data_IF_913495071033
#
_entry.id   IF_913495071033
#
_cell.length_a   1.000
_cell.length_b   1.000
_cell.length_c   1.000
_cell.angle_alpha   90.00
_cell.angle_beta   90.00
_cell.angle_gamma   90.00
#
_symmetry.space_group_name_H-M   'P 1'
#
loop_
_entity.id
_entity.type
_entity.pdbx_description
1 polymer ?
#
# COMPACT_ATOMS: atom_id res chain seq x y z
N UNK A 1 4.97 -27.61 4.60
CA UNK A 1 6.51 -26.81 4.52
C UNK A 1 5.46 -25.66 5.66
N UNK A 2 6.47 -24.92 6.25
CA UNK A 2 6.01 -23.86 7.05
C UNK A 2 5.31 -22.85 6.17
N UNK A 3 4.21 -22.45 6.93
CA UNK A 3 3.67 -21.12 6.63
C UNK A 3 4.48 -19.57 7.24
N UNK A 4 5.77 -20.06 7.43
CA UNK A 4 6.21 -18.80 8.12
C UNK A 4 7.52 -17.96 7.17
N UNK A 5 7.69 -16.49 7.21
CA UNK A 5 8.75 -15.62 6.99
C UNK A 5 9.88 -15.96 7.53
N UNK A 6 10.69 -16.30 7.22
CA UNK A 6 11.93 -16.93 8.13
C UNK A 6 13.46 -15.73 8.52
N UNK A 7 12.99 -14.38 8.20
CA UNK A 7 13.23 -13.32 8.73
C UNK A 7 14.30 -13.08 7.69
N UNK A 8 15.00 -11.89 7.27
CA UNK A 8 16.03 -10.95 6.60
C UNK A 8 17.06 -10.50 7.24
N UNK A 9 18.15 -10.18 6.40
CA UNK A 9 19.64 -9.85 6.24
C UNK A 9 19.44 -8.19 6.94
N UNK A 10 20.45 -7.95 7.67
CA UNK A 10 20.45 -6.15 7.73
C UNK A 10 19.98 -5.19 7.08
N UNK A 11 19.29 -4.44 6.83
CA UNK A 11 19.01 -3.30 5.86
C UNK A 11 19.01 -2.12 6.57
N UNK A 12 18.77 -1.93 7.39
CA UNK A 12 19.34 -0.50 8.09
C UNK A 12 19.68 -0.62 9.92
N UNK A 13 21.05 0.38 9.53
CA UNK A 13 21.28 0.90 11.33
C UNK A 13 20.88 2.01 11.58
N UNK A 14 20.63 2.15 12.79
CA UNK A 14 20.43 2.78 14.02
C UNK A 14 21.70 3.19 14.76
N UNK A 15 22.30 4.68 14.23
CA UNK A 15 23.18 5.58 14.60
C UNK A 15 22.90 6.69 15.58
N UNK A 16 23.32 6.98 16.46
CA UNK A 16 23.07 8.07 18.01
C UNK A 16 24.84 8.21 18.05
N UNK A 17 25.12 9.46 17.93
CA UNK A 17 26.24 10.01 18.07
C UNK A 17 27.76 9.34 17.70
N UNK A 18 27.44 8.81 16.62
CA UNK A 18 28.62 7.88 16.20
C UNK A 18 28.67 6.72 16.38
N UNK A 19 27.82 6.29 17.57
CA UNK A 19 27.78 4.71 17.89
C UNK A 19 26.28 3.77 17.11
N UNK A 20 26.99 2.97 17.24
CA UNK A 20 25.15 2.17 16.31
C UNK A 20 24.90 1.22 17.31
N UNK A 21 23.53 1.82 17.66
CA UNK A 21 23.14 1.27 18.70
C UNK A 21 21.72 0.02 18.27
N UNK A 22 21.64 0.09 17.29
CA UNK A 22 20.32 -1.26 16.41
C UNK A 22 20.61 -1.20 15.28
N UNK A 23 20.26 -2.51 14.70
CA UNK A 23 19.72 -2.72 13.57
C UNK A 23 18.30 -3.49 13.28
N UNK A 24 18.14 -2.59 11.86
CA UNK A 24 16.59 -3.17 11.11
C UNK A 24 17.14 -4.47 10.15
N UNK A 25 16.75 -5.67 10.71
CA UNK A 25 16.74 -6.61 9.74
C UNK A 25 15.27 -6.70 9.05
N UNK A 26 15.58 -7.13 7.89
CA UNK A 26 14.44 -7.29 6.54
C UNK A 26 14.97 -8.07 5.44
N UNK A 27 13.89 -7.81 4.05
CA UNK A 27 14.37 -8.55 3.04
C UNK A 27 13.56 -7.18 2.16
N UNK A 28 14.42 -7.16 0.81
CA UNK A 28 14.02 -6.03 -0.49
C UNK A 28 14.52 -6.86 -1.80
N UNK A 29 13.86 -6.88 -2.17
CA UNK A 29 13.53 -6.72 -3.89
C UNK A 29 13.67 -5.79 -4.72
N UNK A 30 14.57 -5.95 -5.84
CA UNK A 30 15.05 -4.87 -6.92
C UNK A 30 14.77 -5.42 -8.30
N UNK A 31 13.83 -4.96 -9.10
CA UNK A 31 13.54 -5.81 -10.47
C UNK A 31 13.67 -4.42 -11.26
N UNK A 32 14.61 -4.96 -12.45
CA UNK A 32 14.50 -3.93 -14.09
C UNK A 32 12.94 -3.70 -14.47
N UNK A 33 13.22 -3.08 -15.82
CA UNK A 33 11.67 -2.70 -16.19
C UNK A 33 11.77 -4.02 -16.77
N UNK A 34 12.02 -5.12 -17.48
CA UNK A 34 11.85 -6.62 -17.70
C UNK A 34 11.48 -7.35 -16.50
N UNK A 35 11.47 -6.95 -16.26
CA UNK A 35 11.21 -7.81 -14.59
C UNK A 35 12.19 -8.95 -13.93
N UNK A 36 13.58 -8.24 -14.56
CA UNK A 36 14.75 -9.34 -13.80
C UNK A 36 15.44 -8.72 -13.01
N UNK A 37 15.81 -9.74 -11.97
CA UNK A 37 16.52 -8.86 -10.90
C UNK A 37 17.44 -8.09 -11.10
N UNK A 38 17.53 -7.19 -10.40
CA UNK A 38 19.15 -6.27 -9.81
C UNK A 38 19.93 -6.31 -9.17
N UNK A 39 19.00 -6.87 -7.94
CA UNK A 39 19.68 -6.55 -6.46
C UNK A 39 18.51 -7.19 -5.83
N UNK A 40 19.22 -7.56 -4.17
CA UNK A 40 18.11 -7.26 -3.06
C UNK A 40 19.14 -8.14 -2.09
N UNK A 41 18.11 -8.22 -0.81
CA UNK A 41 18.81 -8.77 0.45
C UNK A 41 17.62 -9.49 1.22
N UNK A 42 17.54 -10.47 1.83
CA UNK A 42 17.44 -11.11 2.61
C UNK A 42 16.12 -12.61 1.75
N UNK A 43 14.84 -12.95 2.74
CA UNK A 43 14.54 -13.85 1.88
C UNK A 43 13.17 -12.47 0.64
N UNK A 44 13.65 -12.90 -0.40
CA UNK A 44 12.66 -11.65 -1.42
C UNK A 44 11.31 -13.22 -1.86
N UNK A 45 11.76 -14.56 -1.11
CA UNK A 45 10.67 -15.33 -1.93
C UNK A 45 9.66 -16.30 -0.62
N UNK A 46 9.48 -16.14 0.39
CA UNK A 46 9.00 -16.74 1.32
C UNK A 46 7.72 -15.56 1.38
N UNK A 47 6.65 -16.01 2.02
CA UNK A 47 5.83 -15.29 1.82
C UNK A 47 5.18 -14.63 3.24
N UNK A 48 4.99 -13.38 2.18
CA UNK A 48 4.33 -11.91 3.51
C UNK A 48 3.27 -11.34 3.38
N UNK A 49 2.73 -11.18 4.50
CA UNK A 49 1.06 -10.22 4.20
C UNK A 49 1.39 -8.77 3.81
N UNK A 50 1.40 -8.48 2.41
CA UNK A 50 1.92 -6.79 1.96
C UNK A 50 0.81 -6.08 2.61
N UNK A 51 -0.69 -6.52 2.76
CA UNK A 51 -1.42 -5.88 3.69
C UNK A 51 -2.37 -4.79 2.46
N UNK A 52 -1.78 -3.39 3.08
CA UNK A 52 -2.16 -2.10 2.43
C UNK A 52 -1.61 -1.91 0.80
N UNK A 53 -0.33 -2.70 1.11
CA UNK A 53 0.28 -2.79 -0.48
C UNK A 53 -0.22 -3.68 -1.37
N UNK A 54 -1.26 -4.10 -1.19
CA UNK A 54 -1.97 -5.23 -1.78
C UNK A 54 -2.99 -4.63 -2.87
N UNK A 55 -3.78 -3.30 -2.23
CA UNK A 55 -4.80 -2.29 -2.65
C UNK A 55 -5.21 -2.31 -4.01
N UNK A 56 -3.91 -1.65 -4.36
CA UNK A 56 -4.05 -1.52 -6.28
C UNK A 56 -4.78 -2.64 -7.29
N UNK A 57 -3.59 -3.86 -6.20
CA UNK A 57 -4.51 -5.36 -7.52
C UNK A 57 -6.17 -5.70 -6.92
N UNK A 58 -6.09 -4.99 -5.31
CA UNK A 58 -7.65 -5.34 -5.37
C UNK A 58 -8.49 -4.76 -5.92
N UNK A 59 -8.37 -3.49 -6.16
CA UNK A 59 -8.68 -2.37 -7.76
C UNK A 59 -9.03 -2.88 -8.57
N UNK A 60 -7.44 -3.32 -9.52
CA UNK A 60 -8.02 -4.11 -10.39
C UNK A 60 -8.77 -5.16 -10.39
N UNK A 61 -8.65 -6.01 -9.62
CA UNK A 61 -9.70 -7.44 -9.53
C UNK A 61 -11.32 -6.70 -9.69
N UNK A 62 -11.93 -5.66 -8.47
CA UNK A 62 -12.53 -5.54 -9.08
C UNK A 62 -12.98 -4.22 -9.97
N UNK A 63 -12.00 -3.75 -10.67
CA UNK A 63 -12.68 -2.89 -11.76
C UNK A 63 -12.61 -3.99 -12.79
N UNK A 64 -11.99 -5.32 -12.99
CA UNK A 64 -12.42 -6.06 -14.14
C UNK A 64 -13.87 -7.09 -13.99
N UNK A 65 -13.79 -7.05 -12.96
CA UNK A 65 -15.39 -7.68 -12.48
C UNK A 65 -16.47 -6.72 -12.52
N UNK A 66 -15.96 -5.39 -13.09
CA UNK A 66 -17.60 -4.68 -13.73
C UNK A 66 -17.85 -3.30 -12.63
N UNK A 67 -16.35 -2.82 -11.64
CA UNK A 67 -16.27 -1.67 -10.73
C UNK A 67 -16.48 -0.85 -11.71
N UNK A 68 -17.59 -0.11 -12.37
CA UNK A 68 -17.42 1.21 -13.42
C UNK A 68 -17.21 3.00 -12.48
N UNK A 69 -16.34 2.83 -12.26
CA UNK A 69 -15.61 4.25 -11.96
C UNK A 69 -14.91 5.37 -12.95
N UNK A 70 -15.39 6.84 -13.16
CA UNK A 70 -15.12 7.48 -14.28
C UNK A 70 -14.88 8.12 -13.71
N UNK A 71 -14.56 8.92 -12.49
CA UNK A 71 -13.71 9.73 -12.11
C UNK A 71 -12.59 9.01 -11.39
N UNK A 72 -11.26 9.19 -11.34
CA UNK A 72 -9.94 8.80 -11.58
C UNK A 72 -9.73 8.94 -9.97
N UNK A 73 -10.11 10.09 -9.21
CA UNK A 73 -10.38 10.44 -7.79
C UNK A 73 -11.06 8.82 -6.76
N UNK A 74 -11.96 8.63 -7.53
CA UNK A 74 -12.25 7.24 -7.00
C UNK A 74 -11.70 5.65 -7.49
N UNK A 75 -11.09 5.91 -7.97
CA UNK A 75 -10.15 4.54 -8.60
C UNK A 75 -9.14 4.77 -7.19
N UNK A 76 -8.67 5.95 -6.89
CA UNK A 76 -7.69 6.08 -6.00
C UNK A 76 -8.07 6.13 -4.63
N UNK A 77 -9.16 6.25 -4.41
CA UNK A 77 -9.77 5.87 -2.91
C UNK A 77 -10.00 4.65 -2.67
N UNK A 78 -10.87 3.86 -3.83
CA UNK A 78 -10.98 2.68 -3.15
C UNK A 78 -9.19 1.91 -3.43
N UNK A 79 -8.47 2.09 -3.78
CA UNK A 79 -7.19 1.67 -3.93
C UNK A 79 -6.09 2.57 -2.71
N UNK A 80 -6.89 3.40 -1.64
CA UNK A 80 -6.47 4.31 -0.42
C UNK A 80 -6.19 2.83 0.56
N UNK A 81 -5.35 4.19 1.88
CA UNK A 81 -5.01 3.55 2.72
C UNK A 81 -5.58 5.29 3.30
N UNK A 82 -6.52 5.81 3.39
CA UNK A 82 -6.56 7.13 3.46
C UNK A 82 -6.44 7.67 4.82
N UNK A 83 -5.81 8.66 4.75
CA UNK A 83 -5.93 9.68 6.23
C UNK A 83 -6.76 10.05 6.90
N UNK A 84 -7.90 9.51 6.30
CA UNK A 84 -9.32 10.06 6.85
C UNK A 84 -9.79 11.83 7.15
N UNK A 85 -9.26 12.30 5.82
CA UNK A 85 -9.30 14.19 5.86
C UNK A 85 -10.49 14.09 5.32
N UNK A 86 -11.27 15.33 5.57
CA UNK A 86 -12.30 15.50 4.54
C UNK A 86 -12.77 15.19 3.49
N UNK A 87 -11.88 15.29 2.50
CA UNK A 87 -12.06 14.61 1.28
C UNK A 87 -12.26 13.82 0.86
N UNK A 88 -11.77 12.59 1.82
CA UNK A 88 -11.58 11.37 1.91
C UNK A 88 -13.10 11.05 2.19
N UNK A 89 -13.83 11.48 3.69
CA UNK A 89 -15.01 10.72 3.98
C UNK A 89 -16.02 11.39 3.16
N UNK A 90 -16.06 12.57 2.36
CA UNK A 90 -16.74 13.10 1.38
C UNK A 90 -16.87 12.20 0.15
N UNK A 91 -15.52 11.75 -0.23
CA UNK A 91 -16.08 10.90 -1.46
C UNK A 91 -16.25 9.08 -0.79
N UNK A 92 -15.79 8.93 0.24
CA UNK A 92 -16.40 7.30 0.05
C UNK A 92 -17.66 7.61 0.71
N UNK A 93 -18.38 8.81 1.37
CA UNK A 93 -19.67 8.63 1.12
C UNK A 93 -20.24 8.91 0.31
N UNK A 94 -19.98 9.72 -1.06
CA UNK A 94 -20.69 9.85 -1.99
C UNK A 94 -20.40 8.29 -3.15
N UNK A 95 -19.57 7.73 -3.09
CA UNK A 95 -19.81 6.36 -3.67
C UNK A 95 -20.79 5.50 -3.24
N UNK A 96 -21.36 5.57 -1.63
CA UNK A 96 -21.94 4.73 -0.87
C UNK A 96 -23.09 5.64 -1.37
N UNK A 97 -23.21 6.76 -1.88
CA UNK A 97 -24.79 7.22 -2.10
C UNK A 97 -25.25 7.10 -3.21
N UNK A 98 -24.16 6.96 -4.58
CA UNK A 98 -24.30 6.68 -5.48
C UNK A 98 -24.93 5.37 -5.57
N UNK A 99 -25.00 4.60 -4.57
CA UNK A 99 -25.50 3.06 -4.53
C UNK A 99 -26.66 3.23 -3.32
N UNK A 100 -27.37 4.08 -3.54
CA UNK A 100 -28.17 3.91 -2.22
C UNK A 100 -27.91 3.51 -0.86
N UNK A 101 -26.69 3.43 -0.60
CA UNK A 101 -26.22 2.47 0.58
C UNK A 101 -25.80 3.41 2.02
N UNK A 102 -26.08 3.13 2.88
CA UNK A 102 -25.61 3.77 4.13
C UNK A 102 -24.02 3.33 4.52
N UNK A 103 -23.60 3.94 5.43
CA UNK A 103 -21.93 3.96 6.20
C UNK A 103 -22.52 2.44 6.89
N UNK A 104 -23.53 2.01 7.23
CA UNK A 104 -23.94 1.03 8.09
C UNK A 104 -23.77 -0.08 6.96
N UNK A 105 -23.58 -0.38 5.63
CA UNK A 105 -23.13 -0.97 4.76
C UNK A 105 -21.69 -1.76 4.97
N UNK A 106 -20.92 -0.55 4.98
CA UNK A 106 -19.65 -0.89 5.59
C UNK A 106 -19.23 -2.29 6.18
N UNK A 107 -17.83 -3.08 6.51
CA UNK A 107 -17.39 -3.85 7.45
C UNK A 107 -16.79 -3.61 7.92
N UNK A 108 -15.42 -2.82 7.84
CA UNK A 108 -14.58 -2.55 8.35
C UNK A 108 -15.12 -1.62 9.62
N UNK A 109 -14.47 -2.00 10.48
CA UNK A 109 -14.58 -1.14 11.99
C UNK A 109 -14.32 0.31 11.80
N UNK A 110 -15.80 0.73 12.89
CA UNK A 110 -15.88 2.45 13.04
C UNK A 110 -14.32 2.64 14.01
N UNK A 111 -13.76 3.59 13.65
CA UNK A 111 -12.67 4.05 14.15
C UNK A 111 -12.71 5.69 13.59
N UNK A 112 -11.38 6.02 14.13
CA UNK A 112 -10.93 7.23 14.15
C UNK A 112 -10.02 7.40 12.95
N UNK A 113 -10.16 8.89 12.30
CA UNK A 113 -8.97 9.48 10.65
C UNK A 113 -7.84 8.57 11.33
N UNK A 114 -7.77 7.95 10.09
CA UNK A 114 -5.34 7.12 10.82
C UNK A 114 -4.55 8.51 10.52
N UNK A 115 -5.09 9.75 9.81
CA UNK A 115 -4.21 10.79 9.93
C UNK A 115 -4.21 11.72 11.35
N UNK A 116 -3.03 12.35 11.86
CA UNK A 116 -3.06 12.53 13.13
C UNK A 116 -4.03 14.10 13.01
N UNK A 117 -3.68 14.98 12.13
CA UNK A 117 -4.55 16.18 12.15
C UNK A 117 -6.14 15.48 11.85
N UNK A 118 -6.68 15.19 11.35
CA UNK A 118 -7.65 14.58 10.97
C UNK A 118 -8.26 14.08 12.18
N UNK A 119 -7.67 12.98 12.70
CA UNK A 119 -8.32 12.09 14.02
C UNK A 119 -8.51 13.95 15.03
N UNK A 120 -7.38 14.83 15.37
CA UNK A 120 -8.01 16.07 16.28
C UNK A 120 -8.34 16.40 15.95
N UNK A 121 -8.63 16.70 15.10
CA UNK A 121 -10.47 17.56 14.10
C UNK A 121 -11.65 17.19 14.88
N UNK A 122 -11.98 15.69 14.52
CA UNK A 122 -12.95 15.18 15.04
C UNK A 122 -13.03 14.84 16.72
N UNK A 123 -11.83 14.83 17.15
CA UNK A 123 -12.33 14.66 18.50
C UNK A 123 -12.11 16.11 19.05
N UNK A 124 -11.47 17.32 18.80
CA UNK A 124 -11.72 18.46 19.01
C UNK A 124 -13.34 18.80 18.80
N UNK A 125 -13.82 18.71 17.53
CA UNK A 125 -15.28 18.80 17.26
C UNK A 125 -16.30 17.90 17.96
N UNK A 126 -15.97 17.20 19.32
CA UNK A 126 -16.51 16.54 20.06
C UNK A 126 -17.46 14.77 19.34
N UNK A 127 -16.48 14.70 18.29
CA UNK A 127 -17.21 13.52 17.04
C UNK A 127 -16.20 11.99 18.18
N UNK A 128 -16.40 10.88 17.18
CA UNK A 128 -16.03 9.69 17.73
C UNK A 128 -15.77 8.61 16.49
N UNK A 129 -15.31 7.28 16.37
CA UNK A 129 -14.87 6.26 15.66
C UNK A 129 -16.24 6.22 14.78
N UNK A 130 -15.84 5.96 13.27
CA UNK A 130 -16.97 5.57 12.86
C UNK A 130 -16.44 4.55 11.23
N UNK A 131 -17.22 4.20 10.83
CA UNK A 131 -16.84 3.23 9.45
C UNK A 131 -16.22 3.80 8.40
N UNK A 132 -16.87 5.23 7.91
CA UNK A 132 -16.24 6.10 7.51
C UNK A 132 -14.81 6.75 7.32
N UNK A 133 -14.81 6.93 8.32
CA UNK A 133 -13.24 7.00 9.01
C UNK A 133 -12.48 6.13 8.95
N UNK A 134 -12.69 4.73 9.01
CA UNK A 134 -12.01 4.00 8.93
C UNK A 134 -10.79 3.80 7.65
N UNK A 135 -9.50 4.03 7.88
CA UNK A 135 -8.77 4.32 6.56
C UNK A 135 -8.74 3.41 5.05
N UNK A 136 -9.64 1.81 5.59
CA UNK A 136 -9.63 1.17 3.83
C UNK A 136 -11.42 1.25 3.84
N UNK A 137 -11.97 1.96 4.16
CA UNK A 137 -13.62 2.53 3.53
C UNK A 137 -13.99 2.66 2.30
N UNK A 138 -13.33 3.50 1.87
CA UNK A 138 -12.83 3.42 0.52
C UNK A 138 -12.68 2.56 -0.23
N UNK A 139 -11.86 1.23 0.19
CA UNK A 139 -11.76 0.03 -0.60
C UNK A 139 -13.05 -0.96 -0.41
N UNK A 140 -13.85 -0.67 1.04
CA UNK A 140 -14.75 -1.31 1.53
C UNK A 140 -16.16 -0.44 0.27
N UNK A 141 -15.88 0.25 0.20
CA UNK A 141 -17.43 0.99 -0.29
C UNK A 141 -16.96 0.39 -2.42
N UNK A 142 -15.35 0.16 -2.46
CA UNK A 142 -15.97 -0.24 -3.89
C UNK A 142 -15.95 -1.97 -4.28
N UNK A 143 -15.60 -2.68 -2.90
CA UNK A 143 -15.79 -3.79 -2.48
C UNK A 143 -17.30 -4.17 -2.85
N UNK A 144 -18.25 -3.47 -1.82
CA UNK A 144 -19.65 -3.13 -2.07
C UNK A 144 -20.23 -2.96 -3.19
N UNK A 145 -19.23 -1.86 -4.07
CA UNK A 145 -20.24 -1.67 -5.56
C UNK A 145 -19.85 -2.54 -6.66
N UNK A 146 -18.73 -3.34 -6.48
CA UNK A 146 -18.37 -4.05 -6.97
C UNK A 146 -19.63 -5.76 -6.94
N UNK A 147 -20.03 -5.76 -5.47
CA UNK A 147 -20.89 -7.37 -5.85
C UNK A 147 -22.36 -6.50 -6.40
N UNK A 148 -23.05 -5.25 -6.15
CA UNK A 148 -23.56 -4.74 -6.77
C UNK A 148 -23.77 -4.89 -8.41
N UNK A 149 -22.28 -4.63 -9.17
CA UNK A 149 -22.35 -4.41 -10.19
C UNK A 149 -22.13 -6.07 -11.09
N UNK A 150 -21.77 -7.61 -10.03
CA UNK A 150 -21.82 -8.20 -10.39
C UNK A 150 -22.62 -9.06 -10.52
N UNK A 151 -23.66 -8.47 -9.97
CA UNK A 151 -24.89 -9.09 -9.12
C UNK A 151 -25.04 -10.50 -7.85
N UNK A 152 -23.49 -9.90 -7.30
CA UNK A 152 -23.18 -10.95 -5.82
C UNK A 152 -23.53 -10.27 -5.08
N UNK A 153 -23.75 -11.04 -3.61
CA UNK A 153 -24.26 -10.51 -2.21
C UNK A 153 -23.95 -9.77 -1.94
N UNK A 154 -24.30 -8.85 -1.05
CA UNK A 154 -23.95 -7.65 -0.39
C UNK A 154 -23.55 -8.29 0.72
N UNK A 155 -24.52 -8.59 1.50
CA UNK A 155 -23.94 -9.95 3.13
C UNK A 155 -22.28 -11.04 2.88
N UNK A 156 -21.73 -10.45 3.72
CA UNK A 156 -20.60 -11.60 3.15
C UNK A 156 -19.77 -11.13 2.49
N UNK A 157 -19.23 -10.08 1.79
CA UNK A 157 -18.32 -9.73 0.24
C UNK A 157 -16.95 -9.66 1.52
N UNK A 158 -16.66 -9.47 2.41
CA UNK A 158 -15.47 -9.54 3.73
C UNK A 158 -14.94 -11.47 3.82
N UNK A 159 -16.30 -11.75 3.64
CA UNK A 159 -15.49 -13.74 3.90
C UNK A 159 -14.41 -14.30 2.71
N UNK A 160 -13.72 -14.90 2.81
CA UNK A 160 -12.92 -15.66 1.40
C UNK A 160 -13.40 -16.47 0.81
N UNK A 161 -14.75 -17.16 1.04
CA UNK A 161 -15.33 -17.48 0.67
C UNK A 161 -16.28 -17.19 -0.84
N UNK A 162 -16.41 -15.64 -0.45
CA UNK A 162 -17.53 -14.59 -1.47
C UNK A 162 -16.74 -14.53 -2.90
N UNK A 163 -17.54 -14.94 -3.98
CA UNK A 163 -17.17 -14.41 -5.71
C UNK A 163 -16.25 -13.33 -5.52
N UNK A 164 -17.00 -12.12 -4.45
CA UNK A 164 -15.53 -10.98 -4.69
C UNK A 164 -14.55 -11.20 -4.71
N UNK A 165 -13.97 -12.10 -3.06
CA UNK A 165 -12.68 -12.25 -2.70
C UNK A 165 -12.29 -13.42 -3.13
N UNK A 166 -12.39 -13.72 -3.86
CA UNK A 166 -11.71 -15.15 -4.27
C UNK A 166 -11.66 -14.50 -6.02
N UNK A 167 -12.08 -13.80 -6.78
CA UNK A 167 -12.00 -12.54 -7.67
C UNK A 167 -10.22 -12.00 -7.40
N UNK A 168 -10.80 -11.20 -6.44
CA UNK A 168 -9.15 -10.34 -5.86
C UNK A 168 -8.27 -11.16 -5.63
N UNK A 169 -8.13 -12.56 -5.29
CA UNK A 169 -7.30 -13.36 -4.70
C UNK A 169 -7.11 -13.89 -6.23
N UNK A 170 -7.34 -14.34 -7.06
CA UNK A 170 -7.30 -14.85 -8.43
C UNK A 170 -6.20 -13.49 -8.96
N UNK A 171 -6.89 -12.75 -9.07
CA UNK A 171 -6.23 -11.00 -9.76
C UNK A 171 -5.08 -11.31 -8.82
N UNK A 172 -4.40 -10.77 -7.91
CA UNK A 172 -3.41 -10.95 -6.99
C UNK A 172 -2.49 -11.86 -7.66
N UNK A 173 -3.00 -13.22 -7.62
CA UNK A 173 -2.40 -14.38 -8.29
C UNK A 173 -1.39 -14.30 -9.69
N UNK A 174 -2.61 -14.02 -10.67
CA UNK A 174 -2.53 -13.52 -11.56
C UNK A 174 -1.24 -12.51 -12.42
N UNK A 175 -1.04 -11.52 -11.41
CA UNK A 175 -0.30 -10.09 -11.02
C UNK A 175 0.89 -10.42 -10.32
N UNK A 176 1.06 -11.16 -9.23
CA UNK A 176 2.39 -11.75 -8.87
C UNK A 176 3.20 -13.30 -9.45
N UNK A 177 2.07 -13.12 -10.19
CA UNK A 177 2.37 -14.98 -10.95
C UNK A 177 3.15 -15.57 -10.11
N UNK A 178 2.05 -16.35 -8.99
CA UNK A 178 2.41 -17.21 -8.04
C UNK A 178 1.12 -17.51 -7.59
N UNK A 179 1.22 -18.77 -6.42
CA UNK A 179 0.20 -18.74 -5.72
C UNK A 179 0.01 -18.05 -4.87
N UNK A 180 -1.00 -17.66 -4.08
CA UNK A 180 -1.35 -17.19 -2.85
C UNK A 180 -1.02 -18.15 -1.71
N UNK A 181 0.22 -18.20 -0.82
CA UNK A 181 0.71 -19.18 -0.02
C UNK A 181 -0.73 -19.12 1.33
N UNK A 182 -1.08 -18.39 1.45
CA UNK A 182 -2.06 -18.41 2.95
C UNK A 182 -2.93 -17.11 2.66
N UNK A 183 -4.13 -17.34 3.30
CA UNK A 183 -5.22 -16.07 3.38
C UNK A 183 -5.36 -15.92 4.96
N UNK A 184 -4.75 -14.59 5.41
CA UNK A 184 -5.05 -14.39 6.72
C UNK A 184 -6.37 -13.12 6.69
N UNK A 185 -6.59 -12.45 7.57
CA UNK A 185 -7.85 -11.29 7.80
C UNK A 185 -7.28 -10.44 8.51
N UNK A 186 -7.23 -8.68 8.11
CA UNK A 186 -6.51 -7.54 7.76
C UNK A 186 -7.35 -6.92 9.18
N UNK A 187 -6.80 -6.20 9.93
CA UNK A 187 -7.57 -4.94 10.31
C UNK A 187 -9.39 -4.61 10.19
N UNK A 188 -9.07 -4.34 8.79
CA UNK A 188 -10.32 -3.98 8.38
C UNK A 188 -11.59 -4.91 8.68
N UNK A 189 -11.06 -6.52 8.74
CA UNK A 189 -12.48 -7.55 8.69
C UNK A 189 -12.46 -8.50 7.20
N UNK A 190 -11.70 -7.76 6.31
CA UNK A 190 -11.75 -8.16 4.75
C UNK A 190 -10.34 -9.37 4.48
N UNK A 191 -9.91 -10.13 3.85
CA UNK A 191 -9.21 -10.97 3.44
C UNK A 191 -7.94 -10.14 3.23
N UNK A 192 -6.54 -11.10 3.69
CA UNK A 192 -5.19 -10.69 2.94
C UNK A 192 -4.53 -11.69 2.62
N UNK A 193 -3.82 -11.65 1.33
CA UNK A 193 -3.38 -12.31 0.42
C UNK A 193 -2.00 -12.41 0.51
N UNK A 194 -0.74 -13.84 1.18
CA UNK A 194 0.43 -13.91 1.81
C UNK A 194 0.80 -14.26 -0.19
N UNK A 195 1.61 -13.32 0.05
CA UNK A 195 2.85 -13.57 -1.63
C UNK A 195 4.13 -13.11 -0.94
N UNK A 196 4.80 -13.37 -2.13
CA UNK A 196 6.21 -13.28 -1.64
C UNK A 196 6.92 -11.86 -1.91
N UNK A 197 7.93 -10.91 -1.92
CA UNK A 197 8.23 -10.05 -2.07
C UNK A 197 8.34 -9.99 -3.82
N UNK A 198 8.98 -10.58 -4.38
CA UNK A 198 9.22 -10.87 -5.41
C UNK A 198 8.26 -10.75 -6.51
N UNK A 199 6.64 -11.49 -5.91
CA UNK A 199 5.78 -11.57 -6.53
C UNK A 199 5.36 -9.86 -6.40
N UNK A 200 5.07 -9.42 -5.33
CA UNK A 200 4.87 -8.09 -5.04
C UNK A 200 5.44 -7.37 -5.45
N UNK A 201 6.91 -7.27 -5.87
CA UNK A 201 7.39 -6.25 -7.11
C UNK A 201 6.89 -6.17 -8.47
N UNK A 202 6.77 -7.38 -8.95
CA UNK A 202 6.48 -8.44 -10.52
C UNK A 202 4.74 -7.29 -10.56
N UNK A 203 4.10 -7.82 -9.29
CA UNK A 203 2.65 -7.02 -9.50
C UNK A 203 2.53 -5.66 -9.62
N UNK A 204 3.49 -4.86 -9.24
CA UNK A 204 3.44 -3.28 -9.30
C UNK A 204 4.42 -3.08 -10.59
N UNK A 205 5.42 -3.48 -10.79
CA UNK A 205 5.61 -3.70 -12.35
C UNK A 205 4.72 -3.87 -13.48
N UNK A 206 3.92 -4.93 -13.39
CA UNK A 206 2.53 -4.89 -14.22
C UNK A 206 2.08 -3.84 -14.48
N UNK A 207 1.46 -3.36 -13.34
CA UNK A 207 0.28 -2.49 -13.26
C UNK A 207 0.83 -1.13 -13.82
N UNK A 208 2.43 -0.48 -14.05
CA UNK A 208 2.84 0.55 -14.63
C UNK A 208 3.51 0.47 -15.72
N UNK A 209 3.88 -1.10 -16.80
CA UNK A 209 3.94 -1.17 -17.93
C UNK A 209 2.88 -2.03 -18.73
N UNK A 210 1.52 -1.45 -18.00
CA UNK A 210 0.41 -1.76 -18.98
C UNK A 210 -0.32 -0.91 -19.85
N UNK A 211 -0.31 -1.01 -21.23
CA UNK A 211 -0.61 -0.10 -22.38
C UNK A 211 -1.83 1.02 -21.22
N UNK A 212 -1.77 2.09 -22.34
CA UNK A 212 -2.96 2.95 -21.92
C UNK A 212 -4.37 2.21 -22.25
N UNK A 213 -5.25 2.73 -21.04
CA UNK A 213 -6.18 2.46 -21.32
C UNK A 213 -6.83 0.65 -20.95
N UNK A 214 -5.92 0.13 -20.24
CA UNK A 214 -5.93 -1.02 -19.19
C UNK A 214 -6.29 -0.88 -17.92
N UNK A 215 -6.82 -1.53 -17.32
CA UNK A 215 -7.57 -1.15 -16.08
C UNK A 215 -5.93 -1.76 -14.86
N UNK A 216 -5.11 -2.25 -15.27
CA UNK A 216 -3.79 -2.40 -14.79
C UNK A 216 -3.25 -0.36 -14.60
N UNK A 217 -3.18 0.30 -16.04
CA UNK A 217 -2.82 1.48 -16.28
C UNK A 217 -3.83 2.19 -15.25
N UNK A 218 -5.18 2.41 -15.37
CA UNK A 218 -6.30 3.02 -14.68
C UNK A 218 -6.00 2.94 -13.15
N UNK A 219 -5.63 2.05 -12.46
CA UNK A 219 -5.15 1.74 -11.03
C UNK A 219 -4.10 2.90 -11.20
N UNK A 220 -2.73 2.29 -12.07
CA UNK A 220 -1.61 3.28 -11.71
C UNK A 220 -1.78 4.45 -11.77
N UNK A 221 -2.43 5.15 -12.94
CA UNK A 221 -2.84 6.23 -13.53
C UNK A 221 -3.63 7.46 -12.21
N UNK A 222 -4.73 6.68 -11.80
CA UNK A 222 -5.51 7.13 -10.84
C UNK A 222 -4.55 8.00 -9.66
N UNK A 223 -4.03 6.49 -9.48
CA UNK A 223 -2.97 6.54 -7.82
C UNK A 223 -2.03 7.92 -8.16
N UNK A 224 -1.34 7.99 -8.95
CA UNK A 224 -0.20 9.03 -9.44
C UNK A 224 -1.20 10.98 -9.66
N UNK A 225 -2.30 10.70 -10.24
CA UNK A 225 -2.88 11.85 -10.58
C UNK A 225 -3.58 12.37 -9.11
N UNK A 226 -3.74 11.37 -7.76
CA UNK A 226 -4.66 11.65 -7.03
C UNK A 226 -3.95 11.14 -5.40
N UNK A 227 -2.65 11.26 -5.57
CA UNK A 227 -1.87 10.73 -4.60
C UNK A 227 -2.22 11.13 -2.90
N UNK A 228 -2.71 12.73 -2.87
CA UNK A 228 -3.44 12.64 -1.46
C UNK A 228 -4.82 11.64 -1.26
N UNK A 229 -5.35 11.55 -2.00
CA UNK A 229 -6.53 10.48 -1.88
C UNK A 229 -6.42 8.95 -1.81
N UNK A 230 -4.52 8.84 -2.16
CA UNK A 230 -4.55 7.49 -1.41
C UNK A 230 -3.91 7.56 -0.43
N UNK A 231 -3.09 8.12 0.23
CA UNK A 231 -2.56 8.57 1.54
C UNK A 231 -2.80 9.06 2.62
N UNK A 232 -3.00 10.18 2.00
CA UNK A 232 -3.55 11.55 2.93
C UNK A 232 -1.85 12.55 2.54
N UNK A 233 -2.48 14.31 2.58
CA UNK A 233 -1.91 15.23 2.76
C UNK A 233 -0.32 14.99 2.84
N UNK A 234 0.40 14.29 3.77
CA UNK A 234 1.28 13.94 4.24
C UNK A 234 2.06 12.42 4.34
N UNK A 235 1.42 11.62 3.78
CA UNK A 235 1.78 10.31 3.77
C UNK A 235 2.99 10.01 2.90
N UNK A 236 4.19 9.15 2.95
CA UNK A 236 5.07 8.33 2.58
C UNK A 236 5.17 8.25 0.93
N UNK A 237 3.52 7.65 0.71
CA UNK A 237 3.50 7.04 -0.57
C UNK A 237 3.00 8.45 -1.37
N UNK A 238 1.98 9.21 -0.65
CA UNK A 238 1.71 10.80 -0.95
C UNK A 238 3.05 11.68 -2.05
N UNK A 239 4.08 11.70 -0.96
CA UNK A 239 5.01 12.41 -1.64
C UNK A 239 6.13 11.83 -2.16
N UNK A 240 6.08 10.81 -2.56
CA UNK A 240 7.11 9.89 -3.56
C UNK A 240 6.57 10.02 -4.75
N UNK A 241 5.12 9.52 -4.60
CA UNK A 241 4.29 9.87 -6.31
C UNK A 241 4.28 11.45 -6.62
N UNK A 242 4.35 12.01 -5.71
CA UNK A 242 4.16 13.26 -5.90
C UNK A 242 5.70 14.16 -6.56
N UNK A 243 6.72 13.30 -5.90
CA UNK A 243 8.64 13.96 -5.99
C UNK A 243 9.39 13.27 -7.05
N UNK A 244 8.77 11.69 -7.83
CA UNK A 244 9.15 10.95 -8.40
C UNK A 244 7.84 10.80 -9.55
N UNK A 245 7.80 11.85 -10.79
CA UNK A 245 7.36 11.58 -12.08
C UNK A 245 7.04 10.02 -12.50
N UNK A 246 5.80 9.72 -12.67
CA UNK A 246 5.47 8.51 -12.71
C UNK A 246 5.41 7.15 -11.74
N UNK A 247 5.75 7.37 -10.52
CA UNK A 247 6.08 6.89 -9.76
C UNK A 247 4.81 6.12 -9.14
N UNK A 248 4.48 4.57 -8.89
CA UNK A 248 3.61 4.14 -8.82
C UNK A 248 3.88 3.68 -7.01
N UNK A 249 3.45 4.43 -6.18
CA UNK A 249 3.67 3.63 -4.76
C UNK A 249 2.40 3.38 -3.69
N UNK A 250 2.97 2.72 -2.66
CA UNK A 250 2.07 2.26 -1.91
C UNK A 250 2.70 1.42 -0.45
N UNK A 251 2.66 2.03 0.31
CA UNK A 251 2.77 1.72 1.93
C UNK A 251 1.89 0.52 2.38
N UNK A 252 2.53 -0.41 2.66
CA UNK A 252 2.10 -1.22 3.50
C UNK A 252 2.37 -1.39 5.24
N UNK A 253 1.54 -2.30 5.95
CA UNK A 253 2.05 -2.28 7.14
C UNK A 253 2.95 -3.93 7.68
N UNK A 254 3.21 -3.74 8.67
CA UNK A 254 3.79 -4.29 9.43
C UNK A 254 6.02 -4.59 8.48
N UNK A 255 5.86 -3.39 8.19
CA UNK A 255 7.18 -2.32 7.42
C UNK A 255 7.36 -2.59 5.90
N UNK A 256 5.83 -2.95 5.57
CA UNK A 256 6.20 -3.54 3.93
C UNK A 256 6.29 -2.03 3.08
N UNK A 257 6.61 -2.08 2.12
CA UNK A 257 6.50 -1.19 1.08
C UNK A 257 6.74 -1.54 -0.63
N UNK A 258 6.14 -1.22 -1.54
CA UNK A 258 5.84 -1.46 -2.70
C UNK A 258 5.75 -0.23 -3.55
N UNK A 259 6.89 -0.06 -4.66
CA UNK A 259 6.66 0.93 -5.27
C UNK A 259 7.43 0.33 -6.62
N UNK A 260 6.93 0.98 -8.16
CA UNK A 260 7.28 0.67 -9.35
C UNK A 260 7.32 1.94 -10.56
N UNK A 261 8.03 2.24 -11.34
CA UNK A 261 8.31 3.05 -12.49
C UNK A 261 8.74 2.42 -13.71
N UNK A 262 7.76 3.19 -14.78
CA UNK A 262 7.65 2.56 -15.86
C UNK A 262 8.80 2.87 -16.74
N UNK A 263 9.23 1.70 -17.36
CA UNK A 263 10.27 1.53 -18.25
C UNK A 263 11.84 1.26 -17.63
N UNK A 264 11.29 1.34 -16.13
CA UNK A 264 12.39 1.27 -15.13
C UNK A 264 12.73 0.26 -14.10
N UNK A 265 11.77 0.04 -13.44
CA UNK A 265 11.54 -1.27 -12.59
C UNK A 265 10.97 -0.93 -11.30
N UNK A 266 10.88 -2.15 -10.15
CA UNK A 266 10.04 -2.12 -9.09
C UNK A 266 10.57 -2.65 -7.87
N UNK A 267 10.20 -2.18 -6.63
CA UNK A 267 10.85 -2.67 -5.32
C UNK A 267 9.71 -3.07 -4.88
N UNK A 268 10.36 -4.29 -3.92
CA UNK A 268 9.38 -4.41 -2.88
C UNK A 268 10.03 -5.00 -1.68
N UNK A 269 10.30 -4.38 -0.51
CA UNK A 269 10.67 -4.46 0.92
C UNK A 269 9.15 -5.17 2.05
N UNK A 270 10.30 -5.32 2.89
CA UNK A 270 9.87 -5.99 3.95
C UNK A 270 10.69 -5.64 5.54
N UNK A 271 10.44 -4.55 6.61
CA UNK A 271 11.32 -4.73 7.61
C UNK A 271 10.88 -5.65 8.74
N UNK A 272 11.73 -6.65 9.03
CA UNK A 272 11.28 -8.05 9.76
C UNK A 272 10.27 -7.41 11.29
N UNK A 273 10.87 -6.35 11.93
CA UNK A 273 9.91 -5.70 13.27
C UNK A 273 9.26 -4.61 13.29
N UNK A 274 8.31 -4.41 11.43
CA UNK A 274 7.44 -3.58 11.59
C UNK A 274 7.74 -2.02 11.52
N UNK A 275 9.36 -1.69 12.05
CA UNK A 275 9.51 -0.42 11.61
C UNK A 275 9.97 0.41 10.83
N UNK A 276 8.91 1.59 11.29
CA UNK A 276 8.88 2.60 10.06
C UNK A 276 10.28 3.11 9.69
N UNK A 277 10.65 3.63 10.67
CA UNK A 277 11.83 4.85 10.75
C UNK A 277 13.43 3.98 9.60
N UNK A 278 12.98 2.57 9.54
CA UNK A 278 13.74 1.94 8.40
C UNK A 278 13.55 1.77 6.66
N UNK A 279 11.83 1.86 6.80
CA UNK A 279 11.34 1.99 5.48
C UNK A 279 12.04 2.86 4.59
N UNK A 280 11.82 3.75 4.66
CA UNK A 280 12.08 4.98 3.66
C UNK A 280 13.92 5.14 3.40
N UNK A 281 14.69 4.73 4.16
CA UNK A 281 15.98 4.74 4.06
C UNK A 281 16.96 3.63 3.46
N UNK A 282 15.84 2.19 3.57
CA UNK A 282 16.22 1.02 2.63
C UNK A 282 15.33 1.38 1.13
N UNK A 283 14.20 1.87 0.99
CA UNK A 283 13.34 1.80 -0.10
C UNK A 283 14.23 2.84 -1.10
N UNK A 284 15.04 4.00 -0.52
CA UNK A 284 15.51 4.82 -1.07
C UNK A 284 16.93 3.85 -2.10
N UNK A 285 17.60 3.62 -1.01
CA UNK A 285 18.86 2.23 -1.60
C UNK A 285 18.17 1.72 -2.40
N UNK A 286 17.56 1.13 -2.50
CA UNK A 286 16.10 0.67 -3.35
C UNK A 286 16.19 1.42 -5.28
N UNK A 287 15.81 1.91 -4.66
CA UNK A 287 15.83 2.57 -6.20
C UNK A 287 16.58 3.88 -6.79
N UNK A 288 17.55 3.33 -5.98
CA UNK A 288 19.15 4.34 -6.36
C UNK A 288 20.06 3.32 -7.04
N UNK A 289 19.76 1.82 -6.79
CA UNK A 289 20.10 0.69 -7.68
C UNK A 289 19.36 0.81 -8.87
N UNK A 290 18.19 1.03 -9.05
CA UNK A 290 17.30 1.41 -10.33
C UNK A 290 17.32 2.61 -11.18
N UNK A 291 18.81 3.12 -10.86
CA UNK A 291 19.08 4.76 -11.25
C UNK A 291 18.07 6.29 -11.03
N UNK A 292 16.98 5.77 -10.18
CA UNK A 292 16.51 6.71 -9.93
C UNK A 292 16.81 7.98 -9.05
N UNK A 293 16.54 8.92 -9.60
CA UNK A 293 17.00 10.09 -8.41
C UNK A 293 16.11 11.39 -8.15
N UNK A 294 15.89 11.69 -7.54
CA UNK A 294 15.03 13.05 -7.14
C UNK A 294 15.39 13.76 -5.86
N UNK A 295 15.06 14.96 -6.21
CA UNK A 295 15.30 15.34 -4.00
C UNK A 295 14.40 15.34 -3.62
N UNK A 296 13.67 14.42 -3.70
CA UNK A 296 12.43 13.44 -2.28
C UNK A 296 13.13 12.35 -1.99
N UNK A 297 13.90 11.59 -2.69
CA UNK A 297 14.54 10.92 -2.14
C UNK A 297 16.07 11.05 -1.28
N UNK A 298 16.27 11.98 -1.81
CA UNK A 298 17.46 12.84 -0.34
C UNK A 298 16.95 12.83 0.37
N UNK A 299 15.67 13.03 0.83
CA UNK A 299 15.36 13.87 2.27
C UNK A 299 14.97 12.57 2.85
N UNK A 300 14.52 11.41 2.12
CA UNK A 300 14.21 9.79 2.46
C UNK A 300 15.34 9.18 2.97
N UNK A 301 16.57 9.29 2.48
CA UNK A 301 17.74 8.58 2.40
C UNK A 301 18.13 8.03 3.81
N UNK A 302 17.91 9.05 4.69
CA UNK A 302 18.16 8.77 6.37
C UNK A 302 16.94 9.72 6.82
N UNK A 303 16.32 8.40 7.93
CA UNK A 303 15.87 9.09 8.83
C UNK A 303 16.26 9.79 10.09
N UNK A 304 16.41 11.14 10.64
CA UNK A 304 17.07 12.04 11.83
C UNK A 304 16.44 11.03 12.88
N UNK A 305 17.56 11.09 14.01
CA UNK A 305 17.59 11.19 15.16
C UNK A 305 17.59 12.04 15.73
N UNK A 306 16.73 12.61 16.73
CA UNK A 306 17.39 13.93 17.67
C UNK A 306 17.05 13.66 19.01
N UNK A 307 18.09 14.29 19.85
CA UNK A 307 18.13 15.07 21.08
C UNK A 307 17.90 16.17 21.08
N UNK A 308 17.63 16.37 22.45
CA UNK A 308 16.69 17.95 22.58
C UNK A 308 16.49 19.03 21.45
N UNK A 309 15.77 18.40 20.24
CA UNK A 309 15.36 18.64 19.29
C UNK A 309 16.55 18.77 18.19
N UNK A 310 17.71 18.86 18.35
CA UNK A 310 18.88 18.61 17.25
C UNK A 310 19.54 17.15 16.93
N UNK A 311 19.83 17.42 15.77
CA UNK A 311 20.11 15.74 14.75
C UNK A 311 21.73 15.48 15.37
N UNK A 312 21.48 14.06 16.52
CA UNK A 312 22.45 13.26 17.05
C UNK A 312 22.22 12.03 16.41
N UNK A 313 22.05 11.68 15.12
CA UNK A 313 22.22 10.46 14.60
C UNK A 313 20.85 10.19 13.43
N UNK A 314 20.92 9.46 12.74
CA UNK A 314 19.64 8.52 11.85
C UNK A 314 20.30 7.25 11.71
N UNK A 315 18.64 7.04 10.90
CA UNK A 315 18.68 5.39 10.47
C UNK A 315 19.01 5.69 9.16
N UNK A 316 20.23 4.93 8.45
CA UNK A 316 20.91 4.55 7.20
C UNK A 316 20.84 3.49 6.84
N UNK A 317 20.51 3.10 5.17
CA UNK A 317 20.43 1.89 4.87
C UNK A 317 22.31 1.12 4.89
N UNK A 318 21.68 -0.12 4.95
CA UNK A 318 23.38 -0.73 4.92
C UNK A 318 23.50 -2.16 3.73
N UNK A 319 22.43 -2.53 3.10
CA UNK A 319 22.26 -3.38 2.61
C UNK A 319 22.95 -3.12 0.66
#
# INVERSE_FOLDING_TARGET
MAKTYEGGEALAEVVRSGFVEGVHRGSVVVLDGSGAPVAGAGDGTAPVFPRSASKPLQTLGMLRAGLALTDPADVAVVSASHAGEEFHLARVAALLRSADLDPAALHCPPDLPFGEAAREAVLRAGGGPSRLAMNCSGKHAGMLLTCLAAGWPLDGYWRPEHPLQQRLTATIEECAGERVAAVGVDGCGAPVSAVSLTGLARAYLRLVTAGPGCDESRVADAMRAYPEVVGGTVADDTRLMRGVPGMLAKIGAEGVFAAALPGVGAVALKIDDGATRARMPVLVSALRRLGVRAPILTEYAEFPLLGGALPVGGVRPVW
#
